data_IF_915986517147
#
_entry.id   IF_915986517147
#
_cell.length_a   1.000
_cell.length_b   1.000
_cell.length_c   1.000
_cell.angle_alpha   90.00
_cell.angle_beta   90.00
_cell.angle_gamma   90.00
#
_symmetry.space_group_name_H-M   'P 1'
#
loop_
_entity.id
_entity.type
_entity.pdbx_description
1 polymer ?
#
# COMPACT_ATOMS: atom_id res chain seq x y z
N UNK A 1 -12.07 27.43 18.97
CA UNK A 1 -11.68 25.98 18.25
C UNK A 1 -10.52 26.07 18.26
N UNK A 2 -9.47 25.76 19.21
CA UNK A 2 -8.04 25.45 18.44
C UNK A 2 -7.66 24.54 17.95
N UNK A 3 -7.07 25.14 17.13
CA UNK A 3 -6.26 23.93 16.27
C UNK A 3 -5.09 23.59 16.95
N UNK A 4 -4.92 22.56 17.19
CA UNK A 4 -3.78 22.03 17.80
C UNK A 4 -2.59 21.86 16.85
N UNK A 5 -1.72 22.84 16.49
CA UNK A 5 -0.43 22.59 15.52
C UNK A 5 0.99 21.96 16.06
N UNK A 6 0.75 20.84 17.12
CA UNK A 6 2.20 20.19 17.30
C UNK A 6 2.51 19.49 16.51
N UNK A 7 4.25 19.06 16.28
CA UNK A 7 4.10 17.50 15.74
C UNK A 7 3.41 16.42 16.64
N UNK A 8 2.74 15.06 15.87
CA UNK A 8 2.40 14.81 16.76
C UNK A 8 3.39 13.85 17.63
N UNK A 9 2.95 13.60 19.02
CA UNK A 9 4.12 13.16 19.71
C UNK A 9 4.39 11.98 19.48
N UNK A 10 5.46 11.16 19.31
CA UNK A 10 5.59 9.67 18.77
C UNK A 10 4.76 8.79 19.87
N UNK A 11 4.61 8.66 20.69
CA UNK A 11 3.22 8.30 21.99
C UNK A 11 2.14 8.18 20.68
N UNK A 12 1.76 8.43 20.07
CA UNK A 12 0.52 8.73 19.23
C UNK A 12 0.11 8.18 18.26
N UNK A 13 1.29 7.03 17.82
CA UNK A 13 0.90 6.40 16.59
C UNK A 13 0.43 4.94 16.82
N UNK A 14 -0.76 4.59 15.94
CA UNK A 14 -1.65 3.72 16.52
C UNK A 14 -1.53 2.52 15.59
N UNK A 15 -1.48 1.50 16.45
CA UNK A 15 -0.82 0.25 15.46
C UNK A 15 -2.52 -0.58 14.76
N UNK A 16 -2.02 -0.34 13.32
CA UNK A 16 -3.53 -0.49 12.80
C UNK A 16 -4.24 -2.06 12.67
N UNK A 17 -5.61 -2.40 12.99
CA UNK A 17 -5.93 -3.43 13.27
C UNK A 17 -6.43 -3.93 12.01
N UNK A 18 -6.39 -5.30 11.85
CA UNK A 18 -7.30 -5.99 10.17
C UNK A 18 -8.49 -5.50 10.26
N UNK A 19 -9.41 -5.22 10.99
CA UNK A 19 -10.62 -4.37 10.85
C UNK A 19 -10.34 -3.30 10.32
N UNK A 20 -9.68 -2.52 10.00
CA UNK A 20 -9.33 -1.21 9.89
C UNK A 20 -8.81 -1.30 8.32
N UNK A 21 -9.02 -2.31 7.80
CA UNK A 21 -7.72 -2.63 6.40
C UNK A 21 -8.71 -1.42 5.26
N UNK A 22 -9.96 -1.90 5.34
CA UNK A 22 -10.62 -1.59 4.39
C UNK A 22 -10.94 0.26 4.29
N UNK A 23 -10.82 0.85 5.86
CA UNK A 23 -10.93 2.25 5.79
C UNK A 23 -9.74 2.76 5.57
N UNK A 24 -8.89 2.35 6.08
CA UNK A 24 -7.67 2.57 5.85
C UNK A 24 -7.19 2.93 4.03
N UNK A 25 -7.22 1.73 3.41
CA UNK A 25 -7.50 1.42 1.83
C UNK A 25 -8.28 2.22 1.07
N UNK A 26 -9.35 2.87 1.51
CA UNK A 26 -10.12 3.54 1.13
C UNK A 26 -9.65 5.32 1.25
N UNK A 27 -9.12 5.68 2.33
CA UNK A 27 -7.93 6.82 2.87
C UNK A 27 -7.22 6.63 2.11
N UNK A 28 -6.43 5.52 1.54
CA UNK A 28 -4.99 5.74 0.89
C UNK A 28 -5.16 5.79 -0.37
N UNK A 29 -6.44 5.23 -0.93
CA UNK A 29 -7.18 5.38 -2.33
C UNK A 29 -7.12 6.51 -2.62
N UNK A 30 -7.87 7.61 -1.74
CA UNK A 30 -8.22 8.59 -1.92
C UNK A 30 -7.04 9.99 -2.13
N UNK A 31 -6.11 9.52 -1.26
CA UNK A 31 -4.43 10.15 -0.73
C UNK A 31 -3.46 9.84 -1.96
N UNK A 32 -3.49 8.51 -2.79
CA UNK A 32 -2.68 8.34 -3.65
C UNK A 32 -3.44 7.74 -5.08
N UNK A 33 -4.86 8.08 -5.22
CA UNK A 33 -5.20 7.24 -6.52
C UNK A 33 -5.08 8.23 -7.41
N UNK A 34 -4.28 9.37 -7.51
CA UNK A 34 -3.69 10.56 -8.40
C UNK A 34 -2.99 10.47 -8.50
N UNK A 35 -1.72 9.59 -7.86
CA UNK A 35 -0.36 9.43 -8.36
C UNK A 35 0.18 9.01 -9.65
N UNK A 36 0.81 9.76 -10.33
CA UNK A 36 1.21 9.02 -12.01
C UNK A 36 0.87 7.55 -11.95
N UNK A 37 1.71 6.72 -10.83
CA UNK A 37 1.80 5.55 -10.98
C UNK A 37 0.92 5.13 -10.54
N UNK A 38 -0.46 5.01 -10.24
CA UNK A 38 -1.79 4.95 -10.24
C UNK A 38 -2.37 5.07 -11.83
N UNK A 39 -2.33 6.36 -12.08
CA UNK A 39 -2.59 5.91 -13.81
C UNK A 39 -1.86 5.69 -14.20
N UNK A 40 -0.65 5.33 -14.47
CA UNK A 40 -0.04 3.71 -15.39
C UNK A 40 -0.49 2.58 -14.98
N UNK A 41 -1.10 2.70 -13.97
CA UNK A 41 -1.53 1.11 -13.40
C UNK A 41 -3.06 1.17 -13.98
N UNK A 42 -4.11 2.04 -13.81
CA UNK A 42 -5.25 2.35 -14.05
C UNK A 42 -5.42 3.54 -14.93
N UNK A 43 -5.47 3.22 -16.72
CA UNK A 43 -5.47 4.38 -17.39
C UNK A 43 -6.30 4.72 -17.32
N UNK A 44 -8.07 4.17 -17.20
CA UNK A 44 -9.14 4.39 -16.75
C UNK A 44 -9.96 5.06 -15.52
N UNK A 45 -9.61 6.56 -15.42
CA UNK A 45 -9.83 7.09 -14.67
C UNK A 45 -10.84 6.57 -13.80
N UNK A 46 -12.25 6.10 -14.06
CA UNK A 46 -13.43 5.75 -14.08
C UNK A 46 -13.15 4.74 -12.72
N UNK A 47 -12.29 3.94 -13.08
CA UNK A 47 -11.59 2.69 -12.49
C UNK A 47 -10.69 2.86 -11.39
N UNK A 48 -9.82 4.11 -11.12
CA UNK A 48 -8.55 3.97 -10.92
C UNK A 48 -8.53 4.11 -9.12
N UNK A 49 -9.93 4.39 -8.49
CA UNK A 49 -10.58 4.90 -7.34
C UNK A 49 -10.65 3.40 -6.63
N UNK A 50 -11.41 2.60 -7.76
CA UNK A 50 -11.77 1.37 -6.59
C UNK A 50 -10.58 0.21 -6.81
N UNK A 51 -9.87 0.60 -8.12
CA UNK A 51 -8.53 -0.60 -8.14
C UNK A 51 -7.63 -0.23 -7.09
N UNK A 52 -7.23 1.23 -7.20
CA UNK A 52 -6.39 1.86 -6.03
C UNK A 52 -6.76 1.32 -4.53
N UNK A 53 -8.03 1.44 -4.39
CA UNK A 53 -8.37 0.63 -2.97
C UNK A 53 -8.03 -0.92 -2.73
N UNK A 54 -8.23 -1.65 -3.88
CA UNK A 54 -7.93 -2.95 -3.70
C UNK A 54 -6.44 -3.26 -3.88
N UNK A 55 -5.62 -2.22 -4.11
CA UNK A 55 -4.18 -2.02 -4.48
C UNK A 55 -3.62 -1.83 -2.76
N UNK A 56 -4.06 -1.14 -2.23
CA UNK A 56 -3.98 -0.55 -0.97
C UNK A 56 -4.14 -1.71 0.44
N UNK A 57 -5.33 -2.09 0.24
CA UNK A 57 -5.77 -3.86 0.85
C UNK A 57 -5.28 -4.38 0.70
N UNK A 58 -4.29 -5.14 -0.27
CA UNK A 58 -3.27 -6.00 -0.67
C UNK A 58 -2.09 -5.34 0.35
N UNK A 59 -1.46 -4.27 0.06
CA UNK A 59 -0.29 -3.51 0.44
C UNK A 59 -0.42 -3.26 2.19
N UNK A 60 -1.87 -3.33 2.66
CA UNK A 60 -2.12 -2.92 4.01
C UNK A 60 -2.07 -4.68 4.85
N UNK A 61 -2.85 -5.40 3.87
CA UNK A 61 -2.23 -7.42 4.43
C UNK A 61 -1.02 -7.32 4.46
N UNK A 62 -0.09 -7.33 3.51
CA UNK A 62 1.35 -7.47 3.33
C UNK A 62 2.22 -6.95 4.69
N UNK A 63 1.33 -5.19 4.80
CA UNK A 63 2.37 -5.09 5.94
C UNK A 63 1.94 -5.13 7.29
N UNK A 64 0.74 -5.78 7.65
CA UNK A 64 0.16 -6.62 8.78
C UNK A 64 0.45 -7.84 9.12
N UNK A 65 1.17 -8.78 8.25
CA UNK A 65 2.28 -9.98 8.20
C UNK A 65 3.50 -10.02 8.39
N UNK A 66 3.94 -9.09 7.56
CA UNK A 66 5.16 -9.24 7.49
C UNK A 66 5.97 -8.05 8.21
N UNK A 67 5.62 -6.96 8.52
CA UNK A 67 6.22 -5.50 8.67
C UNK A 67 5.52 -4.91 10.09
N UNK A 68 5.21 -3.58 9.71
CA UNK A 68 4.81 -2.49 10.79
C UNK A 68 4.02 -1.89 10.20
N UNK A 69 2.79 -1.54 10.80
CA UNK A 69 1.78 -0.65 9.97
C UNK A 69 0.82 0.20 11.24
N UNK A 70 1.00 0.92 11.14
CA UNK A 70 0.66 2.29 12.25
C UNK A 70 0.00 3.60 11.55
N UNK A 71 -1.45 4.16 12.19
CA UNK A 71 -1.92 5.27 11.74
C UNK A 71 -1.29 6.22 13.22
N UNK A 72 -2.06 7.67 12.16
CA UNK A 72 -1.76 8.59 12.97
C UNK A 72 -2.41 9.06 13.83
N UNK A 73 -3.89 8.69 13.66
CA UNK A 73 -5.01 8.86 14.54
C UNK A 73 -6.12 7.97 14.47
N UNK A 74 -7.11 7.57 15.22
CA UNK A 74 -8.36 6.33 15.37
C UNK A 74 -9.46 6.90 13.91
N UNK A 75 -9.42 8.10 13.72
CA UNK A 75 -9.71 8.73 12.20
C UNK A 75 -9.28 7.93 11.09
N UNK A 76 -7.89 7.27 11.17
CA UNK A 76 -7.00 6.81 9.83
C UNK A 76 -6.57 7.97 8.78
N UNK A 77 -6.08 9.13 9.49
CA UNK A 77 -5.84 10.42 8.47
C UNK A 77 -4.84 9.99 7.57
N UNK A 78 -3.81 9.26 8.32
CA UNK A 78 -2.56 9.01 7.67
C UNK A 78 -2.05 7.16 8.10
N UNK A 79 -1.10 6.50 7.09
CA UNK A 79 -1.01 5.25 7.57
C UNK A 79 0.21 4.94 6.94
N UNK A 80 1.28 4.83 7.66
CA UNK A 80 2.43 4.17 7.56
C UNK A 80 2.89 2.40 7.61
N UNK A 81 3.58 2.51 6.54
CA UNK A 81 3.73 0.93 6.16
C UNK A 81 5.32 0.82 6.42
N UNK A 82 5.48 -0.06 7.25
CA UNK A 82 7.26 -0.54 7.47
C UNK A 82 7.48 -1.46 6.85
N UNK A 83 8.70 -2.26 6.41
CA UNK A 83 8.73 -3.89 5.68
C UNK A 83 10.26 -3.83 5.92
N UNK A 84 11.12 -4.47 6.73
CA UNK A 84 12.10 -5.23 7.05
C UNK A 84 12.40 -5.16 5.60
N UNK A 85 13.51 -5.09 5.21
CA UNK A 85 14.52 -5.11 3.95
C UNK A 85 14.72 -6.67 3.27
N UNK A 86 14.61 -7.52 3.98
CA UNK A 86 14.82 -8.69 3.61
C UNK A 86 12.81 -9.63 3.20
N UNK A 87 12.07 -8.69 3.30
CA UNK A 87 10.64 -9.29 3.40
C UNK A 87 9.67 -7.69 2.13
N UNK A 88 10.93 -7.17 1.67
CA UNK A 88 10.41 -6.03 0.67
C UNK A 88 10.25 -7.03 -0.52
N UNK A 89 10.62 -7.97 -1.32
CA UNK A 89 10.22 -8.66 -2.32
C UNK A 89 9.11 -9.90 -1.81
N UNK A 90 8.17 -9.53 -2.25
CA UNK A 90 7.25 -10.58 -2.73
C UNK A 90 6.92 -11.58 -3.14
N UNK A 91 7.29 -12.58 -2.52
CA UNK A 91 7.45 -14.26 -3.18
C UNK A 91 6.24 -14.27 -3.54
N UNK A 92 5.52 -15.58 -4.63
CA UNK A 92 4.08 -16.28 -4.71
C UNK A 92 3.85 -16.82 -3.58
N UNK A 93 4.34 -17.26 -2.34
CA UNK A 93 3.94 -17.40 -1.03
C UNK A 93 3.40 -16.65 -0.23
N UNK A 94 3.96 -15.16 -0.09
CA UNK A 94 4.20 -14.14 0.42
C UNK A 94 2.64 -13.72 0.03
N UNK A 95 2.37 -13.61 -1.63
CA UNK A 95 1.24 -12.89 -1.87
C UNK A 95 0.51 -13.86 -1.56
N UNK A 96 0.45 -15.47 -1.77
CA UNK A 96 -0.80 -16.00 -1.68
C UNK A 96 -1.65 -15.95 0.00
N UNK A 97 -0.68 -15.79 0.99
CA UNK A 97 -0.88 -15.71 2.20
C UNK A 97 -1.46 -14.14 2.50
N UNK A 98 -1.21 -13.31 1.35
CA UNK A 98 -1.70 -11.91 2.13
C UNK A 98 -2.98 -12.10 1.33
N UNK A 99 -3.40 -12.73 0.29
CA UNK A 99 -4.55 -13.23 0.06
C UNK A 99 -4.44 -12.72 -1.97
N UNK A 100 -3.24 -13.01 -2.48
CA UNK A 100 -3.56 -12.75 -3.96
C UNK A 100 -5.11 -13.13 -4.73
N UNK A 101 -5.55 -13.99 -4.50
CA UNK A 101 -6.80 -14.27 -5.15
C UNK A 101 -7.83 -13.18 -5.27
N UNK A 102 -7.52 -12.49 -3.54
CA UNK A 102 -8.76 -11.37 -3.77
C UNK A 102 -8.04 -10.20 -4.03
N UNK A 103 -6.76 -10.05 -3.98
CA UNK A 103 -6.13 -9.12 -5.08
C UNK A 103 -6.25 -8.78 -6.21
N UNK A 104 -5.96 -9.88 -7.16
CA UNK A 104 -6.19 -10.28 -8.34
C UNK A 104 -7.72 -10.18 -8.75
N UNK A 105 -8.83 -10.57 -8.64
CA UNK A 105 -9.84 -10.02 -8.42
C UNK A 105 -10.83 -8.54 -8.33
N UNK A 106 -9.93 -8.28 -7.64
CA UNK A 106 -10.11 -6.67 -7.13
C UNK A 106 -9.35 -5.46 -8.10
N UNK A 107 -8.29 -5.87 -8.92
CA UNK A 107 -7.79 -4.96 -9.72
C UNK A 107 -8.20 -5.30 -11.03
N UNK A 108 -8.25 -7.10 -11.14
CA UNK A 108 -8.77 -7.20 -12.67
C UNK A 108 -7.06 -7.92 -13.25
N UNK A 109 -6.80 -8.30 -14.23
CA UNK A 109 -5.58 -8.52 -14.86
C UNK A 109 -4.70 -7.60 -15.79
N UNK A 110 -5.35 -6.59 -16.56
CA UNK A 110 -4.87 -5.88 -16.82
C UNK A 110 -4.25 -5.26 -16.20
N UNK A 111 -4.78 -4.49 -15.07
CA UNK A 111 -4.27 -3.50 -13.89
C UNK A 111 -3.04 -4.58 -13.16
N UNK A 112 -3.25 -5.65 -13.16
CA UNK A 112 -1.92 -6.60 -12.15
C UNK A 112 -1.13 -6.75 -13.08
N UNK A 113 -1.40 -7.22 -14.48
CA UNK A 113 0.11 -7.03 -15.55
C UNK A 113 1.03 -6.00 -14.91
N UNK A 114 0.54 -4.34 -15.18
CA UNK A 114 0.70 -3.19 -15.03
C UNK A 114 1.64 -3.15 -14.12
N UNK A 115 1.03 -3.31 -12.66
CA UNK A 115 1.69 -3.41 -11.04
C UNK A 115 3.06 -4.35 -11.57
N UNK A 116 2.80 -5.64 -11.81
CA UNK A 116 4.09 -6.71 -11.73
C UNK A 116 5.34 -5.77 -12.75
N UNK A 117 4.59 -5.44 -14.17
CA UNK A 117 5.55 -4.99 -14.58
C UNK A 117 6.25 -3.28 -14.40
N UNK A 118 5.77 -2.61 -13.39
CA UNK A 118 6.33 -1.40 -12.64
C UNK A 118 6.86 -2.30 -11.43
N UNK A 119 6.65 -2.96 -10.74
CA UNK A 119 7.48 -3.75 -9.88
C UNK A 119 8.55 -4.37 -10.18
N UNK A 120 8.73 -5.30 -11.07
CA UNK A 120 9.87 -5.31 -12.08
C UNK A 120 11.51 -4.51 -12.64
N UNK A 121 10.22 -3.56 -13.52
CA UNK A 121 11.17 -2.43 -13.49
C UNK A 121 11.91 -1.26 -12.40
N UNK A 122 10.91 -1.26 -11.49
CA UNK A 122 11.05 -0.25 -10.18
C UNK A 122 12.83 -1.19 -9.49
N UNK A 123 12.23 -2.92 -9.59
CA UNK A 123 13.20 -2.99 -8.75
C UNK A 123 15.05 -3.37 -9.02
N UNK A 124 14.79 -3.10 -11.05
CA UNK A 124 15.36 -3.51 -11.56
C UNK A 124 16.52 -2.21 -11.84
N UNK A 125 15.86 -0.77 -11.76
CA UNK A 125 16.33 0.33 -11.23
C UNK A 125 17.25 -0.19 -9.78
N UNK A 126 16.85 -0.29 -8.60
CA UNK A 126 17.35 -0.35 -7.56
C UNK A 126 18.41 -1.13 -7.13
N UNK A 127 18.26 -2.35 -7.92
CA UNK A 127 19.74 -3.50 -8.15
C UNK A 127 20.99 -2.47 -8.65
N UNK A 128 20.16 -1.52 -9.86
CA UNK A 128 21.50 -1.05 -10.43
C UNK A 128 22.02 0.16 -9.86
N UNK A 129 21.50 0.58 -8.95
CA UNK A 129 21.95 2.36 -8.62
C UNK A 129 21.89 2.34 -6.82
N UNK A 130 21.43 0.95 -6.60
CA UNK A 130 21.61 1.22 -5.06
C UNK A 130 21.96 -0.65 -4.94
N UNK A 131 23.12 -1.22 -5.26
CA UNK A 131 23.55 -2.13 -4.58
C UNK A 131 23.80 -1.78 -3.19
N UNK A 132 23.62 -2.61 -2.43
CA UNK A 132 23.36 -2.14 -0.91
C UNK A 132 25.22 -2.66 -0.64
N UNK A 133 26.14 -2.53 0.74
CA UNK A 133 26.61 -3.20 1.04
C UNK A 133 26.64 -4.47 0.99
#
# INVERSE_FOLDING_TARGET
>A
MGIHTGPADPGDLLRLKKEQIGPAAEMLARAFGQDPKMGYFVPDEGKRLEIARHHFEFLLRYGLIYGEVYATSPQLEGVAVWLPAKKVEITLWRALRTGLFRFRKGVGKEALERILFFSEYIDGLHREHMPGP
#
